data_IF_041623361586
#
_entry.id   IF_041623361586
#
_cell.length_a   1.000
_cell.length_b   1.000
_cell.length_c   1.000
_cell.angle_alpha   90.00
_cell.angle_beta   90.00
_cell.angle_gamma   90.00
#
_symmetry.space_group_name_H-M   'P 1'
#
loop_
_entity.id
_entity.type
_entity.pdbx_description
1 polymer ?
#
# COMPACT_ATOMS: atom_id res chain seq x y z
N UNK A 1 14.79 11.77 -3.68
CA UNK A 1 14.37 11.40 -5.19
C UNK A 1 13.28 11.76 -5.20
N UNK A 2 12.47 11.28 -6.11
CA UNK A 2 10.93 12.15 -6.78
C UNK A 2 10.33 11.08 -6.43
N UNK A 3 8.82 11.91 -6.00
CA UNK A 3 7.84 10.27 -5.28
C UNK A 3 6.72 10.66 -5.86
N UNK A 4 5.33 9.63 -6.00
CA UNK A 4 4.24 9.91 -6.36
C UNK A 4 3.59 9.86 -4.99
N UNK A 5 3.17 10.75 -4.58
CA UNK A 5 2.18 9.99 -2.98
C UNK A 5 0.85 9.67 -3.53
N UNK A 6 0.45 9.08 -2.87
CA UNK A 6 -1.26 8.36 -2.76
C UNK A 6 -0.72 7.49 -3.76
N UNK A 7 -0.08 6.76 -4.41
CA UNK A 7 0.23 5.77 -5.81
C UNK A 7 -0.49 4.82 -5.57
N UNK A 8 -1.72 4.69 -4.61
CA UNK A 8 -2.42 3.66 -3.99
C UNK A 8 -3.55 2.75 -5.33
N UNK A 9 -3.93 3.44 -6.26
CA UNK A 9 -4.14 2.16 -7.71
C UNK A 9 -3.39 2.61 -9.01
N UNK A 10 -2.56 1.95 -9.47
CA UNK A 10 -1.76 2.13 -10.66
C UNK A 10 -1.89 0.83 -11.23
N UNK A 11 -2.28 1.25 -12.55
CA UNK A 11 -2.43 0.06 -13.81
C UNK A 11 -1.31 -0.94 -14.07
N UNK A 12 -1.15 -1.78 -13.85
CA UNK A 12 -0.81 -2.99 -13.96
C UNK A 12 0.98 -3.27 -15.01
N UNK A 13 0.54 -2.53 -15.87
CA UNK A 13 1.26 -1.81 -17.09
C UNK A 13 1.73 -0.92 -17.12
N UNK A 14 1.74 0.24 -15.67
CA UNK A 14 2.59 0.84 -15.38
C UNK A 14 3.37 1.47 -13.93
N UNK A 15 3.40 -0.23 -13.47
CA UNK A 15 4.38 -0.32 -12.65
C UNK A 15 5.48 -0.70 -12.64
N UNK A 16 5.93 -1.33 -13.40
CA UNK A 16 7.47 -1.19 -13.84
C UNK A 16 8.14 0.42 -14.17
N UNK A 17 6.94 1.42 -14.40
CA UNK A 17 7.88 2.72 -14.61
C UNK A 17 8.56 3.59 -13.58
N UNK A 18 7.68 3.06 -12.35
CA UNK A 18 8.77 3.59 -11.28
C UNK A 18 10.05 3.16 -10.97
N UNK A 19 10.31 1.98 -10.81
CA UNK A 19 12.13 1.35 -10.99
C UNK A 19 12.45 1.74 -11.95
N UNK A 20 12.15 1.89 -13.48
CA UNK A 20 12.55 2.63 -14.86
C UNK A 20 12.73 3.99 -14.39
N UNK A 21 12.17 4.83 -13.89
CA UNK A 21 12.07 6.20 -13.50
C UNK A 21 12.78 6.85 -12.42
N UNK A 22 13.11 5.65 -11.50
CA UNK A 22 13.53 5.96 -10.08
C UNK A 22 12.89 6.58 -8.97
N UNK A 23 11.84 6.66 -9.27
CA UNK A 23 10.61 7.48 -8.50
C UNK A 23 9.89 6.70 -7.78
N UNK A 24 9.55 6.89 -6.72
CA UNK A 24 9.37 6.55 -5.27
C UNK A 24 7.61 6.13 -5.25
N UNK A 25 7.00 5.12 -5.30
CA UNK A 25 5.19 4.91 -4.83
C UNK A 25 5.39 5.32 -3.59
N UNK A 26 4.53 6.76 -2.93
CA UNK A 26 4.07 6.85 -1.79
C UNK A 26 2.63 6.44 -1.40
N UNK A 27 2.43 5.45 0.10
CA UNK A 27 1.29 5.11 0.08
C UNK A 27 1.01 5.10 1.95
N UNK A 28 -0.33 4.80 1.73
CA UNK A 28 -0.68 5.02 3.33
C UNK A 28 -1.02 3.94 4.12
N UNK A 29 -0.50 2.67 4.53
CA UNK A 29 -1.40 1.87 4.60
C UNK A 29 -2.39 1.48 5.45
N UNK A 30 -2.66 2.38 6.04
CA UNK A 30 -4.18 3.04 7.14
C UNK A 30 -5.22 2.89 5.81
N UNK A 31 -5.21 3.67 4.31
CA UNK A 31 -5.96 3.69 3.49
C UNK A 31 -6.38 2.57 3.25
N UNK A 32 -5.32 1.10 3.10
CA UNK A 32 -5.64 -0.22 2.69
C UNK A 32 -6.50 -0.80 3.11
N UNK A 33 -6.52 -0.37 4.53
CA UNK A 33 -7.79 -0.93 5.38
C UNK A 33 -8.90 -0.30 5.72
N UNK A 34 -8.88 1.26 5.17
CA UNK A 34 -10.30 1.72 5.61
C UNK A 34 -11.25 1.26 3.77
N UNK A 35 -10.48 1.24 2.63
CA UNK A 35 -10.77 1.07 1.58
C UNK A 35 -11.30 -0.15 1.04
N UNK A 36 -10.97 -1.09 2.02
CA UNK A 36 -11.24 -2.67 1.34
C UNK A 36 -12.87 -2.96 1.52
N UNK A 37 -13.16 -1.96 2.12
CA UNK A 37 -14.92 -2.32 2.03
C UNK A 37 -15.65 -1.82 0.90
N UNK A 38 -15.19 -1.45 0.25
CA UNK A 38 -15.86 -0.27 -0.79
C UNK A 38 -14.52 -0.34 -2.18
N UNK A 39 -13.63 -0.95 -2.01
CA UNK A 39 -12.85 -0.21 -3.33
C UNK A 39 -13.04 -1.11 -4.49
N UNK A 40 -13.73 -2.92 -4.31
CA UNK A 40 -14.18 -3.24 -5.62
C UNK A 40 -15.45 -3.08 -5.77
N UNK A 41 -15.81 -2.25 -5.37
CA UNK A 41 -17.52 -1.57 -6.00
C UNK A 41 -17.04 -0.75 -6.66
N UNK A 42 -15.88 0.23 -6.61
CA UNK A 42 -15.55 1.62 -6.70
C UNK A 42 -15.13 1.49 -8.09
N UNK A 43 -14.13 -0.23 -7.99
CA UNK A 43 -12.79 0.16 -9.43
C UNK A 43 -13.78 -1.32 -10.30
N UNK A 44 -14.62 -2.05 -9.43
CA UNK A 44 -14.80 -3.03 -10.95
C UNK A 44 -13.22 -4.18 -10.67
N UNK A 45 -13.41 -5.31 -10.86
CA UNK A 45 -12.63 -6.69 -10.88
C UNK A 45 -11.34 -6.60 -11.48
N UNK A 46 -11.47 -5.82 -12.13
CA UNK A 46 -10.35 -5.62 -12.96
C UNK A 46 -8.85 -4.33 -12.59
N UNK A 47 -9.51 -3.01 -12.16
CA UNK A 47 -8.80 -1.66 -11.78
C UNK A 47 -8.03 -2.08 -10.32
N UNK A 48 -9.14 -3.01 -9.39
CA UNK A 48 -8.85 -3.22 -8.05
C UNK A 48 -7.49 -3.88 -8.21
N UNK A 49 -7.31 -4.92 -8.62
CA UNK A 49 -6.13 -5.73 -8.85
C UNK A 49 -4.47 -4.77 -8.83
N UNK A 50 -5.03 -3.46 -9.34
CA UNK A 50 -3.55 -2.22 -8.85
C UNK A 50 -3.26 -1.37 -7.50
N UNK A 51 -4.64 -1.84 -6.52
CA UNK A 51 -4.73 -1.34 -5.29
C UNK A 51 -3.99 -1.81 -4.53
N UNK A 52 -2.87 -1.00 -3.94
CA UNK A 52 -2.06 -1.25 -2.63
C UNK A 52 -0.62 -2.08 -3.09
N UNK A 53 -0.32 -2.25 -4.11
CA UNK A 53 0.36 -3.27 -5.00
C UNK A 53 2.08 -3.32 -4.77
N UNK A 54 2.14 -3.42 -3.00
CA UNK A 54 3.23 -3.05 -2.12
C UNK A 54 4.15 -3.83 -2.51
N UNK A 55 4.01 -4.97 -2.90
CA UNK A 55 5.10 -6.55 -2.90
C UNK A 55 5.26 -6.54 -4.63
N UNK A 56 4.37 -6.32 -5.59
CA UNK A 56 4.56 -6.24 -6.78
C UNK A 56 4.91 -4.95 -6.77
N UNK A 57 5.10 -4.11 -6.67
CA UNK A 57 6.60 -3.08 -6.55
C UNK A 57 7.21 -3.24 -6.32
N UNK A 58 7.59 -3.96 -5.03
CA UNK A 58 9.05 -3.89 -4.59
C UNK A 58 9.36 -5.34 -5.67
N UNK A 59 8.66 -5.96 -5.80
CA UNK A 59 9.33 -7.45 -7.15
C UNK A 59 9.55 -6.75 -8.08
N UNK A 60 9.00 -5.62 -9.00
CA UNK A 60 9.30 -4.68 -9.80
C UNK A 60 10.87 -3.86 -9.70
N UNK A 61 11.39 -3.89 -8.60
CA UNK A 61 12.69 -3.51 -8.60
C UNK A 61 12.81 -2.21 -8.00
N UNK A 62 12.14 -1.52 -7.47
CA UNK A 62 12.23 -0.39 -6.87
C UNK A 62 12.73 -0.25 -5.45
N UNK A 63 13.65 1.11 -5.00
CA UNK A 63 14.29 0.98 -3.61
C UNK A 63 13.90 1.18 -2.62
N UNK A 64 12.61 1.60 -2.28
CA UNK A 64 12.06 1.80 -1.38
C UNK A 64 10.81 2.11 -1.79
N UNK A 65 9.78 1.71 -0.90
CA UNK A 65 7.97 1.82 -1.04
C UNK A 65 8.16 2.65 0.74
N UNK A 66 8.12 3.87 0.92
CA UNK A 66 7.81 5.12 1.38
C UNK A 66 6.17 4.90 2.25
N UNK A 67 5.96 4.64 3.44
CA UNK A 67 4.71 4.56 4.10
C UNK A 67 4.50 5.83 5.03
N UNK A 68 3.10 6.66 4.80
CA UNK A 68 2.85 7.66 5.49
C UNK A 68 1.59 7.16 6.21
N UNK A 69 1.02 8.36 7.03
CA UNK A 69 -0.36 8.15 7.52
C UNK A 69 -1.32 9.76 6.99
N UNK A 70 -0.95 10.37 6.34
CA UNK A 70 -1.99 11.43 5.36
C UNK A 70 -2.59 12.28 6.57
N UNK A 71 -1.52 12.15 7.72
CA UNK A 71 -2.28 13.31 9.12
C UNK A 71 -2.18 14.30 8.55
N UNK A 72 -2.75 16.00 8.73
CA UNK A 72 -4.65 15.18 9.41
C UNK A 72 -5.40 14.75 8.31
N UNK A 73 -5.68 14.64 7.82
CA UNK A 73 -6.55 14.39 6.22
C UNK A 73 -7.16 13.14 6.97
N UNK A 74 -6.30 11.97 6.94
CA UNK A 74 -6.64 10.45 7.92
C UNK A 74 -7.03 11.07 9.22
N UNK A 75 -6.83 11.87 9.77
CA UNK A 75 -6.81 11.63 10.84
C UNK A 75 -5.93 10.98 11.67
N UNK A 76 -5.93 11.39 13.35
CA UNK A 76 -4.79 10.81 13.54
C UNK A 76 -4.77 8.90 13.73
N UNK A 77 -3.84 8.52 13.01
CA UNK A 77 -4.18 7.33 12.89
C UNK A 77 -2.59 6.48 13.58
N UNK A 78 -2.65 5.75 14.72
CA UNK A 78 -1.38 5.35 15.54
C UNK A 78 -0.55 4.65 13.99
N UNK A 79 0.87 5.19 14.25
CA UNK A 79 1.87 4.50 12.91
C UNK A 79 1.72 2.42 12.94
N UNK A 80 1.40 2.09 14.35
CA UNK A 80 1.34 0.82 14.88
C UNK A 80 0.05 0.02 13.90
N UNK A 81 -1.18 1.09 13.81
CA UNK A 81 -2.39 0.38 12.95
C UNK A 81 -1.87 0.43 11.46
N UNK A 82 -1.31 1.49 10.77
CA UNK A 82 -0.52 1.15 9.48
C UNK A 82 0.51 -0.07 9.47
N UNK A 83 1.13 -0.06 10.49
CA UNK A 83 2.51 -1.08 10.19
C UNK A 83 1.51 -2.66 10.19
N UNK A 84 0.68 -2.36 11.11
CA UNK A 84 -0.38 -3.85 11.34
C UNK A 84 -1.50 -4.26 9.60
N UNK A 85 -1.67 -3.16 8.77
CA UNK A 85 -2.27 -3.02 7.75
C UNK A 85 -1.44 -3.33 6.57
N UNK A 86 -0.16 -3.24 6.51
CA UNK A 86 1.03 -3.27 5.81
C UNK A 86 1.48 -4.58 6.04
N UNK A 87 1.19 -5.11 7.08
CA UNK A 87 1.93 -6.87 6.80
C UNK A 87 0.60 -7.76 6.80
N UNK A 88 -0.76 -6.86 7.43
CA UNK A 88 -1.62 -8.13 7.45
C UNK A 88 -2.40 -7.96 6.41
N UNK A 89 -2.63 -6.96 5.76
CA UNK A 89 -3.95 -6.17 5.30
C UNK A 89 -5.44 -7.06 5.53
N UNK A 90 -5.19 -6.43 7.03
CA UNK A 90 -6.77 -6.83 7.39
C UNK A 90 -7.30 -5.29 8.35
N UNK A 91 -8.27 -5.19 8.57
CA UNK A 91 -8.74 -4.02 9.53
C UNK A 91 -8.21 -4.38 10.95
N UNK A 92 -8.59 -3.15 11.83
CA UNK A 92 -8.05 -3.35 13.05
C UNK A 92 -8.39 -4.24 13.66
N UNK A 93 -9.77 -5.06 12.92
CA UNK A 93 -10.38 -5.92 13.57
C UNK A 93 -10.23 -7.36 13.49
N UNK A 94 -9.34 -7.13 12.70
CA UNK A 94 -8.77 -8.18 11.49
C UNK A 94 -9.31 -8.99 10.83
N UNK A 95 -10.12 -8.42 9.89
CA UNK A 95 -10.99 -8.59 9.04
C UNK A 95 -10.92 -8.23 7.45
N UNK A 96 -10.67 -8.69 6.09
CA UNK A 96 -10.96 -10.26 6.07
C UNK A 96 -9.99 -10.62 6.74
N UNK A 97 -10.50 -12.20 7.51
CA UNK A 97 -9.27 -12.99 8.02
C UNK A 97 -8.46 -13.56 6.59
N UNK A 98 -7.45 -13.67 6.49
CA UNK A 98 -5.81 -13.54 5.76
C UNK A 98 -5.82 -12.49 4.95
N UNK A 99 -6.39 -11.44 4.79
CA UNK A 99 -6.00 -9.77 4.28
C UNK A 99 -6.63 -9.74 3.15
N UNK A 100 -6.94 -8.84 2.65
CA UNK A 100 -7.32 -8.34 1.19
C UNK A 100 -6.19 -8.14 0.37
N UNK A 101 -5.90 -9.21 -0.33
CA UNK A 101 -4.74 -9.32 -1.73
C UNK A 101 -3.59 -9.59 -1.05
N UNK A 102 -3.62 -10.56 -0.27
CA UNK A 102 -2.93 -11.50 0.81
C UNK A 102 -1.46 -11.22 0.12
N UNK A 103 -1.46 -11.64 -1.50
CA UNK A 103 -0.17 -11.66 -2.08
C UNK A 103 0.80 -10.00 -1.70
N UNK A 104 0.27 -9.25 -1.85
CA UNK A 104 0.34 -7.40 -1.49
C UNK A 104 1.22 -6.96 -0.35
N UNK A 105 0.94 -8.29 0.65
CA UNK A 105 1.59 -8.14 1.60
C UNK A 105 2.75 -7.51 2.14
N UNK A 106 3.47 -6.90 2.67
CA UNK A 106 4.93 -6.72 3.01
C UNK A 106 5.55 -7.43 4.80
N UNK A 107 6.54 -8.19 4.12
CA UNK A 107 7.13 -8.43 5.37
C UNK A 107 7.18 -7.69 7.02
N UNK A 108 7.52 -7.72 7.86
CA UNK A 108 7.33 -6.77 9.04
C UNK A 108 8.54 -6.48 8.85
N UNK A 109 10.01 -6.44 8.57
CA UNK A 109 10.51 -5.84 8.21
C UNK A 109 10.52 -4.92 7.07
N UNK A 110 10.04 -5.09 6.06
CA UNK A 110 9.92 -4.51 4.87
C UNK A 110 8.61 -2.73 4.79
N UNK A 111 8.40 -3.51 6.34
CA UNK A 111 6.90 -2.42 6.40
C UNK A 111 8.16 -1.27 7.75
N UNK A 112 8.43 -1.93 8.51
CA UNK A 112 9.31 -0.70 9.25
C UNK A 112 10.59 -0.24 8.27
N UNK A 113 10.73 -0.34 7.28
CA UNK A 113 11.68 0.25 6.06
C UNK A 113 10.80 1.31 5.94
N UNK A 114 9.69 0.60 5.58
CA UNK A 114 8.82 1.68 4.78
C UNK A 114 8.42 2.97 5.28
N UNK A 115 8.43 3.01 7.05
CA UNK A 115 8.18 3.97 8.03
C UNK A 115 9.50 5.15 8.34
N UNK A 116 10.74 4.13 8.20
CA UNK A 116 11.67 4.51 8.79
C UNK A 116 13.24 5.26 7.61
N UNK A 117 12.93 4.16 6.67
CA UNK A 117 14.12 4.29 5.71
C UNK A 117 13.84 4.91 3.80
#
# INVERSE_FOLDING_TARGET
RWRVEHAQIIAPEDMLRFSRLGVLPSMQPSHCAADLSYAEQRLGPSRVLGGYAWMTLLRSGIQALPFGSDFPTAGSVPPLLGFHAAVTRETPEGMPRGGWFPEERVTATQALKGYTA
#
